data_IF_437143425478
#
_entry.id   IF_437143425478
#
_cell.length_a   1.000
_cell.length_b   1.000
_cell.length_c   1.000
_cell.angle_alpha   90.00
_cell.angle_beta   90.00
_cell.angle_gamma   90.00
#
_symmetry.space_group_name_H-M   'P 1'
#
loop_
_entity.id
_entity.type
_entity.pdbx_description
1 polymer ?
#
# COMPACT_ATOMS: atom_id res chain seq x y z
N UNK A 1 -20.62 21.65 -14.66
CA UNK A 1 -20.15 20.46 -15.79
C UNK A 1 -19.46 19.44 -14.82
N UNK A 2 -19.73 17.98 -14.92
CA UNK A 2 -19.40 16.96 -13.87
C UNK A 2 -17.68 16.75 -14.32
N UNK A 3 -17.00 16.87 -13.18
CA UNK A 3 -15.83 16.16 -13.47
C UNK A 3 -15.70 14.91 -12.79
N UNK A 4 -14.60 14.05 -13.57
CA UNK A 4 -14.38 12.58 -13.09
C UNK A 4 -13.44 12.86 -12.23
N UNK A 5 -13.42 12.35 -10.90
CA UNK A 5 -12.16 11.79 -10.18
C UNK A 5 -10.81 11.26 -10.78
N UNK A 6 -9.68 11.88 -11.41
CA UNK A 6 -8.68 11.28 -12.18
C UNK A 6 -8.03 9.89 -10.99
N UNK A 7 -8.33 10.39 -9.37
CA UNK A 7 -7.62 9.15 -8.72
C UNK A 7 -8.71 7.99 -8.47
N UNK A 8 -9.59 8.11 -8.05
CA UNK A 8 -10.87 6.83 -8.22
C UNK A 8 -11.95 6.95 -9.42
N UNK A 9 -11.86 7.78 -10.27
CA UNK A 9 -12.60 7.40 -11.78
C UNK A 9 -14.33 7.53 -11.74
N UNK A 10 -14.45 7.75 -9.82
CA UNK A 10 -15.82 8.52 -9.71
C UNK A 10 -16.67 9.67 -10.84
N UNK A 11 -17.33 10.17 -11.48
CA UNK A 11 -18.22 10.87 -11.97
C UNK A 11 -19.20 11.94 -10.78
N UNK A 12 -19.14 13.27 -11.06
CA UNK A 12 -19.86 14.44 -10.01
C UNK A 12 -18.97 14.72 -9.27
N UNK A 13 -17.89 14.55 -9.35
CA UNK A 13 -16.86 15.39 -8.07
C UNK A 13 -17.06 17.16 -8.79
N UNK A 14 -16.72 17.55 -7.19
CA UNK A 14 -17.06 19.12 -6.88
C UNK A 14 -15.18 19.19 -7.44
N UNK A 15 -15.15 20.53 -8.30
CA UNK A 15 -13.97 20.14 -9.36
C UNK A 15 -12.34 20.67 -8.47
N UNK A 16 -12.23 20.26 -7.00
CA UNK A 16 -11.06 20.05 -6.72
C UNK A 16 -11.08 18.87 -5.22
N UNK A 17 -12.19 18.19 -4.95
CA UNK A 17 -12.72 17.82 -3.37
C UNK A 17 -13.39 16.27 -4.09
N UNK A 18 -12.86 15.01 -3.85
CA UNK A 18 -13.08 13.80 -4.20
C UNK A 18 -13.61 13.39 -2.45
N UNK A 19 -14.70 13.57 -2.07
CA UNK A 19 -14.94 12.89 -1.04
C UNK A 19 -15.29 11.06 -0.92
N UNK A 20 -15.00 10.38 -1.87
CA UNK A 20 -14.74 9.19 -1.16
C UNK A 20 -13.03 8.81 -1.36
N UNK A 21 -12.33 9.42 -2.14
CA UNK A 21 -11.43 8.95 -2.64
C UNK A 21 -10.19 10.29 -1.45
N UNK A 22 -11.14 11.16 -1.35
CA UNK A 22 -10.30 12.40 -0.24
C UNK A 22 -9.25 13.21 -0.80
N UNK A 23 -9.16 13.15 -2.34
CA UNK A 23 -8.81 14.12 -3.01
C UNK A 23 -8.74 15.29 -2.74
N UNK A 24 -7.85 16.18 -2.48
CA UNK A 24 -7.52 17.54 -1.85
C UNK A 24 -7.40 18.00 -0.51
N UNK A 25 -7.72 16.64 0.51
CA UNK A 25 -7.48 16.44 1.95
C UNK A 25 -5.88 16.45 2.22
N UNK A 26 -6.12 16.61 3.58
CA UNK A 26 -4.89 16.47 4.46
C UNK A 26 -4.02 15.14 4.19
N UNK A 27 -2.91 14.98 4.48
CA UNK A 27 -2.42 13.48 4.30
C UNK A 27 -2.30 12.60 5.52
N UNK A 28 -3.07 13.34 6.91
CA UNK A 28 -3.58 12.70 7.56
C UNK A 28 -4.78 11.95 7.51
N UNK A 29 -5.88 12.64 6.92
CA UNK A 29 -7.31 11.61 6.41
C UNK A 29 -6.77 11.21 5.46
N UNK A 30 -5.97 11.01 4.57
CA UNK A 30 -5.99 10.14 3.69
C UNK A 30 -4.93 9.02 3.84
N UNK A 31 -4.16 9.29 5.27
CA UNK A 31 -3.54 7.64 5.41
C UNK A 31 -4.47 6.96 6.34
N UNK A 32 -5.47 7.77 7.16
CA UNK A 32 -6.36 6.46 8.44
C UNK A 32 -7.64 6.06 7.86
N UNK A 33 -7.90 6.63 6.24
CA UNK A 33 -9.27 6.17 5.92
C UNK A 33 -9.27 4.63 5.06
N UNK A 34 -10.60 4.13 5.15
CA UNK A 34 -10.12 2.51 4.20
C UNK A 34 -10.35 3.11 2.75
N UNK A 35 -9.05 2.51 2.04
CA UNK A 35 -8.65 2.37 0.42
C UNK A 35 -9.29 1.05 0.35
N UNK A 36 -10.44 1.53 -0.54
CA UNK A 36 -10.91 -0.21 -1.45
C UNK A 36 -9.86 -0.36 -2.11
N UNK A 37 -9.54 -1.85 -2.98
CA UNK A 37 -8.86 -1.98 -3.62
C UNK A 37 -9.38 -1.70 -4.86
N UNK A 38 -8.49 -0.91 -6.01
CA UNK A 38 -8.92 -0.82 -7.69
C UNK A 38 -8.69 -1.71 -8.40
N UNK A 39 -9.18 -1.28 -9.73
CA UNK A 39 -8.35 -2.65 -10.72
C UNK A 39 -7.11 -2.50 -10.94
N UNK A 40 -6.20 -3.62 -11.16
CA UNK A 40 -4.52 -3.72 -11.04
C UNK A 40 -3.80 -3.76 -9.98
N UNK A 41 -4.84 -3.38 -8.24
CA UNK A 41 -3.83 -3.01 -7.12
C UNK A 41 -3.85 -4.47 -6.57
N UNK A 42 -4.70 -5.36 -6.74
CA UNK A 42 -5.07 -6.69 -6.14
C UNK A 42 -3.24 -7.46 -6.50
N UNK A 43 -3.28 -7.55 -8.17
CA UNK A 43 -1.67 -8.16 -8.17
C UNK A 43 -0.51 -7.17 -7.70
N UNK A 44 -0.66 -6.28 -7.80
CA UNK A 44 0.50 -5.42 -7.12
C UNK A 44 1.04 -5.77 -5.68
N UNK A 45 -0.54 -5.94 -5.04
CA UNK A 45 0.17 -6.47 -3.37
C UNK A 45 0.29 -7.81 -3.61
N UNK A 46 -0.14 -8.67 -4.11
CA UNK A 46 0.29 -10.00 -4.51
C UNK A 46 2.44 -10.22 -4.89
N UNK A 47 2.54 -9.86 -6.19
CA UNK A 47 3.95 -9.35 -6.30
C UNK A 47 4.77 -9.27 -5.53
N UNK A 48 4.42 -8.39 -4.71
CA UNK A 48 5.31 -7.69 -3.06
C UNK A 48 5.63 -8.49 -2.11
N UNK A 49 3.89 -9.41 -1.53
CA UNK A 49 4.38 -10.32 -1.07
C UNK A 49 5.20 -11.69 -1.30
N UNK A 50 4.74 -11.98 -2.51
CA UNK A 50 5.52 -13.10 -3.08
C UNK A 50 7.02 -12.77 -3.23
N UNK A 51 7.51 -11.66 -3.97
CA UNK A 51 8.81 -11.06 -3.56
C UNK A 51 9.76 -10.88 -1.64
N UNK A 52 8.80 -10.46 -1.05
CA UNK A 52 9.41 -10.31 0.27
C UNK A 52 9.03 -11.68 0.79
N UNK A 53 8.29 -12.89 0.63
CA UNK A 53 8.10 -14.36 0.81
C UNK A 53 9.43 -15.18 0.70
N UNK A 54 9.40 -15.04 -0.91
CA UNK A 54 11.06 -15.21 -1.33
C UNK A 54 12.61 -14.76 -0.17
N UNK A 55 12.72 -13.67 0.03
CA UNK A 55 13.77 -13.28 0.98
C UNK A 55 13.98 -13.41 1.83
N UNK A 56 12.52 -13.65 2.70
CA UNK A 56 11.81 -14.05 3.96
C UNK A 56 12.42 -15.88 4.32
N UNK A 57 12.37 -16.13 3.09
CA UNK A 57 12.93 -18.07 3.37
C UNK A 57 14.31 -17.52 2.72
N UNK A 58 15.05 -16.85 1.82
CA UNK A 58 16.34 -17.12 2.19
C UNK A 58 17.34 -16.22 3.54
N UNK A 59 16.65 -15.46 4.03
CA UNK A 59 17.14 -14.94 5.69
C UNK A 59 16.82 -16.28 6.66
N UNK A 60 15.88 -17.05 6.32
CA UNK A 60 15.28 -18.38 7.23
C UNK A 60 16.78 -18.66 7.19
N UNK A 61 16.84 -19.53 5.86
CA UNK A 61 17.77 -20.36 5.19
C UNK A 61 19.33 -19.89 5.70
N UNK A 62 19.79 -18.78 5.50
CA UNK A 62 21.13 -18.26 5.40
C UNK A 62 21.29 -17.53 6.87
N UNK A 63 20.79 -17.14 7.40
CA UNK A 63 21.02 -16.68 8.83
C UNK A 63 21.25 -17.56 9.95
N UNK A 64 21.66 -17.11 10.94
CA UNK A 64 22.02 -18.22 12.14
C UNK A 64 20.71 -17.55 12.86
N UNK A 65 20.25 -18.58 13.46
CA UNK A 65 19.17 -17.72 14.88
C UNK A 65 19.90 -16.76 15.90
N UNK A 66 19.59 -15.78 15.48
CA UNK A 66 20.07 -14.28 16.48
C UNK A 66 19.06 -13.17 16.27
N UNK A 67 19.72 -12.20 17.14
CA UNK A 67 18.50 -10.74 16.97
C UNK A 67 18.75 -10.58 16.00
N UNK A 68 19.53 -10.45 15.07
CA UNK A 68 19.65 -9.54 13.94
C UNK A 68 18.56 -10.41 12.89
N UNK A 69 19.27 -11.65 12.98
CA UNK A 69 17.57 -12.51 12.13
C UNK A 69 16.19 -12.10 12.68
N UNK A 70 16.13 -12.22 13.54
CA UNK A 70 14.50 -11.65 14.03
C UNK A 70 14.44 -10.19 13.66
N UNK A 71 15.19 -9.44 13.33
CA UNK A 71 15.01 -8.20 13.22
C UNK A 71 14.96 -8.02 11.97
N UNK A 72 15.78 -8.68 11.24
CA UNK A 72 15.67 -8.37 9.37
C UNK A 72 14.00 -9.14 8.82
N UNK A 73 13.72 -9.86 10.09
CA UNK A 73 12.18 -10.43 9.64
C UNK A 73 11.24 -9.29 9.90
N UNK A 74 11.35 -8.69 10.89
CA UNK A 74 10.40 -7.72 11.10
C UNK A 74 10.33 -6.56 10.16
N UNK A 75 11.68 -5.69 9.90
CA UNK A 75 11.71 -5.01 9.30
C UNK A 75 11.55 -5.36 7.25
N UNK A 76 11.29 -6.59 6.84
CA UNK A 76 10.62 -7.15 6.13
C UNK A 76 9.63 -7.04 6.02
N UNK A 77 8.89 -7.26 6.79
CA UNK A 77 7.37 -7.47 7.19
C UNK A 77 6.82 -5.70 7.19
N UNK A 78 7.68 -4.92 7.87
CA UNK A 78 7.42 -3.63 7.70
C UNK A 78 7.55 -2.91 6.57
N UNK A 79 8.69 -3.24 5.26
CA UNK A 79 8.48 -2.89 4.30
C UNK A 79 7.62 -2.97 3.34
N UNK A 80 6.88 -4.19 3.88
CA UNK A 80 5.88 -5.03 2.63
C UNK A 80 4.53 -3.81 3.64
N UNK A 81 3.96 -3.51 4.53
CA UNK A 81 3.58 -2.93 4.99
C UNK A 81 3.50 -1.61 4.62
N UNK A 82 4.22 -1.17 4.48
CA UNK A 82 5.00 0.46 4.01
C UNK A 82 4.45 0.37 2.13
N UNK A 83 4.95 -0.37 1.57
CA UNK A 83 4.79 -0.96 0.29
C UNK A 83 3.36 -1.16 0.17
N UNK A 84 2.39 -1.45 0.29
CA UNK A 84 1.19 -2.10 -0.13
C UNK A 84 0.53 -0.66 0.69
N UNK A 85 0.70 -0.15 1.82
CA UNK A 85 0.30 1.18 2.28
C UNK A 85 0.40 2.36 0.38
N UNK A 86 1.80 2.28 0.20
CA UNK A 86 1.58 3.51 -0.45
C UNK A 86 0.95 3.30 -1.97
N UNK A 87 0.49 2.02 -2.28
CA UNK A 87 -0.45 1.50 -3.37
C UNK A 87 -1.72 1.92 -2.99
N UNK A 88 -2.03 1.86 -1.69
CA UNK A 88 -3.37 1.90 -1.19
C UNK A 88 -3.71 3.78 -1.21
N UNK A 89 -3.30 4.12 -0.85
CA UNK A 89 -3.08 6.20 -0.50
C UNK A 89 -2.77 6.61 -1.57
N UNK A 90 -2.48 5.58 -2.99
CA UNK A 90 -2.38 6.75 -3.94
C UNK A 90 -2.74 6.33 -5.33
#
# INVERSE_FOLDING_TARGET
MSNTCFKCGKSEVMTEFCSDCLLGTSKIENNFKYHSPKEGQPKKYEDIREKAKELAYLIDELCPNSREKSVAMTELETAVMWANASIARN
#
